data_IF_147739905329
#
_entry.id   IF_147739905329
#
_cell.length_a   1.000
_cell.length_b   1.000
_cell.length_c   1.000
_cell.angle_alpha   90.00
_cell.angle_beta   90.00
_cell.angle_gamma   90.00
#
_symmetry.space_group_name_H-M   'P 1'
#
loop_
_entity.id
_entity.type
_entity.pdbx_description
1 polymer ?
#
# COMPACT_ATOMS: atom_id res chain seq x y z
N UNK A 1 -5.55 10.52 6.03
CA UNK A 1 -4.27 10.72 5.29
C UNK A 1 -4.88 9.63 4.09
N UNK A 2 -3.67 9.93 3.45
CA UNK A 2 -4.12 9.61 1.82
C UNK A 2 -2.49 8.65 1.50
N UNK A 3 -2.81 7.75 1.16
CA UNK A 3 -1.49 7.16 0.98
C UNK A 3 -1.35 6.60 -0.86
N UNK A 4 -0.78 6.73 -1.10
CA UNK A 4 -0.25 7.08 -3.00
C UNK A 4 0.98 6.64 -3.44
N UNK A 5 1.58 5.68 -2.35
CA UNK A 5 2.49 5.05 -2.99
C UNK A 5 3.31 4.05 -1.82
N UNK A 6 4.51 3.47 -2.53
CA UNK A 6 4.61 1.77 -1.59
C UNK A 6 5.32 2.66 -0.55
N UNK A 7 6.26 3.53 -0.26
CA UNK A 7 6.69 3.90 0.60
C UNK A 7 5.32 4.76 1.69
N UNK A 8 4.40 5.17 1.44
CA UNK A 8 3.68 5.20 2.09
C UNK A 8 2.80 4.39 3.05
N UNK A 9 2.62 3.02 2.25
CA UNK A 9 2.20 1.82 2.50
C UNK A 9 2.90 1.44 3.57
N UNK A 10 4.23 1.22 3.42
CA UNK A 10 5.40 0.55 4.17
C UNK A 10 5.32 1.63 5.71
N UNK A 11 5.25 2.69 5.23
CA UNK A 11 5.04 3.77 7.19
C UNK A 11 3.49 3.45 7.76
N UNK A 12 2.96 3.20 7.10
CA UNK A 12 1.45 3.05 7.34
C UNK A 12 1.62 1.92 8.26
N UNK A 13 2.12 0.86 7.22
CA UNK A 13 2.31 -0.65 8.68
C UNK A 13 3.15 -0.68 9.59
N UNK A 14 3.90 -0.21 9.36
CA UNK A 14 5.07 -0.08 10.63
C UNK A 14 4.91 0.91 11.57
N UNK A 15 3.72 1.90 11.31
CA UNK A 15 3.08 2.69 12.32
C UNK A 15 2.17 1.90 13.02
N UNK A 16 1.51 1.69 12.28
CA UNK A 16 0.32 0.83 12.83
C UNK A 16 0.34 -0.60 13.79
N UNK A 17 1.46 -1.14 13.30
CA UNK A 17 2.16 -2.58 13.78
C UNK A 17 2.78 -1.98 15.05
N UNK A 18 3.24 -0.62 15.59
CA UNK A 18 3.80 -0.21 16.50
C UNK A 18 2.76 0.28 17.73
N UNK A 19 2.19 1.02 16.87
CA UNK A 19 0.61 1.35 17.75
C UNK A 19 0.09 -0.04 18.08
N UNK A 20 -0.04 -0.81 17.62
CA UNK A 20 -0.64 -2.19 18.75
C UNK A 20 0.20 -2.98 19.32
N UNK A 21 1.58 -2.55 19.42
CA UNK A 21 2.27 -3.46 19.96
C UNK A 21 2.90 -4.57 19.82
N UNK A 22 2.66 -4.89 18.41
CA UNK A 22 3.08 -5.90 17.45
C UNK A 22 4.45 -5.63 17.27
N UNK A 23 5.39 -6.83 17.34
CA UNK A 23 7.02 -6.65 16.95
C UNK A 23 6.73 -7.30 15.54
N UNK A 24 7.81 -7.33 14.78
CA UNK A 24 8.06 -7.52 13.45
C UNK A 24 8.06 -9.13 13.06
N UNK A 25 8.51 -9.70 14.02
CA UNK A 25 8.67 -11.13 14.37
C UNK A 25 7.21 -12.08 14.02
N UNK A 26 6.63 -11.33 15.40
CA UNK A 26 5.04 -11.98 15.41
C UNK A 26 4.16 -11.26 14.30
N UNK A 27 4.26 -10.45 13.46
CA UNK A 27 3.66 -9.38 12.65
C UNK A 27 3.66 -10.54 11.49
N UNK A 28 5.07 -10.60 10.74
CA UNK A 28 5.52 -11.50 9.98
C UNK A 28 5.10 -13.11 9.96
N UNK A 29 4.96 -13.55 11.30
CA UNK A 29 4.38 -15.06 11.17
C UNK A 29 2.77 -14.94 10.80
N UNK A 30 1.86 -14.19 11.30
CA UNK A 30 0.55 -13.49 10.83
C UNK A 30 0.69 -13.21 10.08
N UNK A 31 1.18 -12.32 8.99
CA UNK A 31 1.08 -12.30 7.54
C UNK A 31 1.74 -13.38 6.89
N UNK A 32 2.47 -14.32 6.97
CA UNK A 32 2.86 -15.66 6.50
C UNK A 32 4.37 -15.02 5.37
N UNK A 33 4.57 -14.35 5.94
CA UNK A 33 6.55 -13.48 5.26
C UNK A 33 7.40 -13.97 6.30
N UNK A 34 8.23 -13.75 6.37
CA UNK A 34 9.48 -13.89 6.70
C UNK A 34 10.02 -12.35 7.23
N UNK A 35 10.31 -12.41 8.49
CA UNK A 35 10.69 -11.58 9.16
C UNK A 35 11.37 -10.75 8.48
N UNK A 36 12.70 -10.64 8.05
CA UNK A 36 13.42 -10.15 6.89
C UNK A 36 12.72 -9.27 5.86
N UNK A 37 11.27 -10.01 5.18
CA UNK A 37 11.03 -9.41 4.11
C UNK A 37 10.14 -8.29 4.84
N UNK A 38 10.01 -8.32 5.71
CA UNK A 38 9.00 -7.22 6.68
C UNK A 38 9.96 -6.42 6.86
N UNK A 39 10.92 -6.75 7.32
CA UNK A 39 12.28 -5.62 8.04
C UNK A 39 12.31 -4.74 6.68
N UNK A 40 12.43 -5.60 5.77
CA UNK A 40 12.70 -4.84 3.91
C UNK A 40 11.71 -3.76 3.44
N UNK A 41 10.47 -4.07 3.85
CA UNK A 41 9.47 -3.63 3.77
C UNK A 41 8.75 -2.34 4.19
N UNK A 42 9.26 -2.38 5.45
CA UNK A 42 9.31 -1.17 6.00
C UNK A 42 9.81 -0.23 6.03
N UNK A 43 10.97 -0.75 5.75
CA UNK A 43 12.20 0.28 5.30
C UNK A 43 12.28 0.83 3.62
N UNK A 44 11.16 0.35 3.29
CA UNK A 44 11.03 0.85 1.64
C UNK A 44 12.07 -0.42 0.73
N UNK A 45 12.55 -1.05 0.91
CA UNK A 45 13.52 -1.98 0.89
C UNK A 45 12.87 -3.13 -0.41
N UNK A 46 11.65 -3.13 -0.18
CA UNK A 46 11.17 -4.36 -1.26
C UNK A 46 10.94 -3.85 -2.38
N UNK A 47 10.96 -4.21 -3.81
CA UNK A 47 11.38 -3.72 -4.77
C UNK A 47 9.64 -3.79 -5.14
N UNK A 48 9.33 -4.94 -4.84
CA UNK A 48 8.07 -5.37 -5.31
C UNK A 48 7.26 -6.28 -4.38
N UNK A 49 6.43 -5.76 -3.16
CA UNK A 49 5.95 -6.35 -2.22
C UNK A 49 4.74 -6.76 -2.62
N UNK A 50 3.51 -6.49 -3.16
CA UNK A 50 2.92 -7.51 -4.11
C UNK A 50 1.69 -6.84 -3.40
N UNK A 51 0.67 -6.68 -4.38
CA UNK A 51 -0.52 -6.07 -3.55
C UNK A 51 -1.12 -6.85 -2.49
N UNK A 52 -1.18 -7.97 -2.84
CA UNK A 52 -2.12 -8.90 -2.41
C UNK A 52 -1.63 -8.72 -0.96
N UNK A 53 -0.08 -9.01 -0.37
CA UNK A 53 0.27 -8.81 0.64
C UNK A 53 0.10 -7.61 1.26
N UNK A 54 -0.12 -6.45 1.03
CA UNK A 54 -0.36 -5.47 1.23
C UNK A 54 -1.78 -4.89 1.71
N UNK A 55 -2.34 -5.27 1.11
CA UNK A 55 -3.90 -5.48 1.76
C UNK A 55 -3.71 -6.10 3.07
N UNK A 56 -3.34 -7.66 3.02
CA UNK A 56 -3.54 -8.64 4.03
C UNK A 56 -2.81 -8.23 5.16
N UNK A 57 -2.07 -7.15 5.04
CA UNK A 57 -1.58 -6.30 6.27
C UNK A 57 -2.25 -5.58 6.79
N UNK A 58 -2.89 -4.42 5.81
CA UNK A 58 -3.75 -3.71 6.57
C UNK A 58 -4.86 -4.28 6.97
N UNK A 59 -5.20 -5.13 6.31
CA UNK A 59 -6.35 -6.20 7.34
C UNK A 59 -6.13 -6.71 8.74
N UNK A 60 -4.73 -7.14 8.72
CA UNK A 60 -4.26 -7.93 10.17
C UNK A 60 -3.76 -6.45 11.01
N UNK A 61 -4.36 -5.70 10.06
CA UNK A 61 -3.53 -4.13 11.62
C UNK A 61 -5.39 -3.62 11.64
N UNK A 62 -6.36 -4.15 11.03
CA UNK A 62 -7.39 -3.63 11.32
C UNK A 62 -7.94 -1.88 10.72
N UNK A 63 -7.16 -1.95 9.40
CA UNK A 63 -6.88 -1.25 8.16
C UNK A 63 -7.99 -1.44 6.67
N UNK A 64 -8.89 -1.22 6.60
CA UNK A 64 -9.17 -1.01 5.38
C UNK A 64 -8.93 0.02 4.21
N UNK A 65 -8.75 -0.87 2.99
CA UNK A 65 -7.98 0.36 2.08
C UNK A 65 -9.59 1.08 1.54
N UNK A 66 -9.52 2.59 1.01
CA UNK A 66 -10.64 3.12 0.63
C UNK A 66 -10.20 3.87 -0.54
N UNK A 67 -10.91 3.85 -1.72
CA UNK A 67 -10.43 4.23 -3.40
C UNK A 67 -10.90 5.14 -2.97
N UNK A 68 -10.58 6.61 -3.43
CA UNK A 68 -11.57 7.83 -3.45
C UNK A 68 -10.87 8.19 -4.94
N UNK A 69 -12.03 9.12 -5.51
CA UNK A 69 -11.56 9.67 -6.70
C UNK A 69 -10.89 11.13 -6.37
N UNK A 70 -9.64 11.17 -6.72
CA UNK A 70 -8.70 12.61 -6.17
C UNK A 70 -9.18 13.65 -7.19
N UNK A 71 -9.19 13.61 -8.61
CA UNK A 71 -9.56 14.95 -9.32
C UNK A 71 -11.02 14.42 -10.02
N UNK A 72 -11.62 15.89 -10.33
CA UNK A 72 -12.57 15.73 -11.02
C UNK A 72 -12.85 15.00 -12.33
N UNK A 73 -13.91 14.47 -12.64
CA UNK A 73 -14.04 13.81 -14.03
C UNK A 73 -13.65 14.60 -14.81
N UNK A 74 -14.19 15.92 -14.76
CA UNK A 74 -13.78 16.94 -16.25
C UNK A 74 -12.14 16.69 -16.29
N UNK A 75 -11.43 16.33 -15.13
CA UNK A 75 -9.99 16.65 -15.67
C UNK A 75 -9.37 15.37 -16.18
N UNK A 76 -10.27 14.17 -15.55
CA UNK A 76 -9.96 12.99 -16.41
C UNK A 76 -10.30 12.87 -17.80
N UNK A 77 -11.25 13.22 -17.98
CA UNK A 77 -11.81 13.44 -19.50
C UNK A 77 -11.20 13.90 -20.30
N UNK A 78 -10.21 15.20 -19.83
CA UNK A 78 -9.28 15.80 -21.06
C UNK A 78 -7.87 14.95 -20.88
N UNK A 79 -7.49 14.29 -19.80
CA UNK A 79 -6.16 13.43 -20.22
C UNK A 79 -7.07 12.26 -21.23
N UNK A 80 -7.92 11.60 -21.21
CA UNK A 80 -8.19 10.77 -21.68
C UNK A 80 -8.35 11.46 -23.31
N UNK A 81 -8.86 12.41 -23.57
CA UNK A 81 -9.22 13.10 -24.90
C UNK A 81 -7.67 13.43 -25.53
N UNK A 82 -6.76 13.54 -24.78
CA UNK A 82 -5.70 13.29 -25.19
C UNK A 82 -4.72 12.48 -25.47
N UNK A 83 -5.16 11.48 -25.09
CA UNK A 83 -4.92 9.44 -25.64
C UNK A 83 -5.68 9.60 -26.55
N UNK A 84 -6.67 9.75 -27.35
CA UNK A 84 -7.50 9.09 -28.16
C UNK A 84 -6.79 9.22 -28.96
N UNK A 85 -5.94 9.83 -29.94
CA UNK A 85 -5.68 9.94 -30.54
C UNK A 85 -4.53 8.52 -31.26
N UNK A 86 -4.23 7.95 -29.89
CA UNK A 86 -3.40 6.79 -29.84
C UNK A 86 -4.29 5.24 -30.09
N UNK A 87 -5.36 5.79 -30.31
CA UNK A 87 -6.39 4.56 -30.59
C UNK A 87 -6.66 4.06 -32.08
N UNK A 88 -6.71 2.50 -32.65
CA UNK A 88 -7.18 2.32 -33.76
C UNK A 88 -7.90 2.36 -34.42
#
# INVERSE_FOLDING_TARGET
MIVDSTRGYARLVKQRRRALGLSQGTFAAKLGVSRRWLIDFENDKAPNPGFATILRALHLLGLSLDVRQSVPIDQLADEFAAGKDERP
#
